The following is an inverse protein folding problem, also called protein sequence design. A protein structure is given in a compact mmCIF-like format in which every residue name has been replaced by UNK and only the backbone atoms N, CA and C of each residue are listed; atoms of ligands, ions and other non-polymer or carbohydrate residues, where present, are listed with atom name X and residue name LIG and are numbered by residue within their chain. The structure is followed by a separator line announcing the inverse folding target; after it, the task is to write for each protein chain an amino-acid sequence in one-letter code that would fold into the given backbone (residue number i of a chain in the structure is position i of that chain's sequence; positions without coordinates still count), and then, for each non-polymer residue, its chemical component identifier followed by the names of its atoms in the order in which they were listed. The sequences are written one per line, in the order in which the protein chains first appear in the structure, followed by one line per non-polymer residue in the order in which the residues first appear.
data_IF_776356310592
#
_entry.id   IF_776356310592
#
_cell.length_a   1.000
_cell.length_b   1.000
_cell.length_c   1.000
_cell.angle_alpha   90.00
_cell.angle_beta   90.00
_cell.angle_gamma   90.00
#
_symmetry.space_group_name_H-M   'P 1'
#
loop_
_entity.id
_entity.type
_entity.pdbx_description
1 polymer ?
#
# COMPACT_ATOMS: atom_id res chain seq x y z
N UNK A 1 -70.48 -39.66 -1.80
CA UNK A 1 -69.11 -39.43 -1.28
C UNK A 1 -68.78 -38.31 -2.75
N UNK A 2 -68.37 -37.29 -1.76
CA UNK A 2 -68.26 -35.99 -3.11
C UNK A 2 -66.43 -35.99 -2.70
N UNK A 3 -65.39 -36.64 -3.61
CA UNK A 3 -64.12 -36.65 -4.00
C UNK A 3 -63.59 -35.53 -3.74
N UNK A 4 -62.88 -34.74 -2.67
CA UNK A 4 -62.03 -33.47 -2.92
C UNK A 4 -61.14 -33.39 -3.62
N UNK A 5 -60.91 -32.63 -4.30
CA UNK A 5 -60.10 -32.67 -5.80
C UNK A 5 -58.35 -32.49 -4.62
N UNK A 6 -57.46 -33.16 -5.01
CA UNK A 6 -55.91 -33.55 -4.39
C UNK A 6 -55.66 -32.04 -4.34
N UNK A 7 -55.12 -32.22 -2.89
CA UNK A 7 -54.47 -30.85 -2.93
C UNK A 7 -52.67 -30.74 -3.64
N UNK A 8 -52.21 -29.53 -4.51
CA UNK A 8 -51.19 -29.68 -5.08
C UNK A 8 -50.41 -29.51 -4.31
N UNK A 9 -49.53 -31.23 -3.77
CA UNK A 9 -48.33 -30.96 -2.74
C UNK A 9 -47.05 -31.00 -3.53
N UNK A 10 -46.67 -29.95 -4.10
CA UNK A 10 -45.27 -30.14 -4.95
C UNK A 10 -44.75 -28.53 -5.44
N UNK A 11 -43.30 -28.68 -5.89
CA UNK A 11 -42.62 -26.96 -5.66
C UNK A 11 -43.66 -26.20 -6.50
N UNK A 12 -44.20 -26.39 -7.54
CA UNK A 12 -45.27 -25.84 -8.38
C UNK A 12 -46.90 -25.54 -7.54
N UNK A 13 -46.64 -26.31 -7.06
CA UNK A 13 -48.03 -25.52 -6.31
C UNK A 13 -47.33 -24.79 -4.40
N UNK A 14 -46.51 -24.73 -4.22
CA UNK A 14 -46.06 -23.87 -3.29
C UNK A 14 -45.44 -22.38 -4.07
N UNK A 15 -45.04 -22.70 -5.71
CA UNK A 15 -44.58 -21.25 -6.54
C UNK A 15 -46.02 -20.81 -6.91
N UNK A 16 -47.19 -21.57 -7.05
CA UNK A 16 -48.60 -21.20 -7.29
C UNK A 16 -49.15 -20.06 -6.06
N UNK A 17 -49.22 -20.75 -4.88
CA UNK A 17 -49.43 -19.95 -4.11
C UNK A 17 -48.72 -18.74 -3.15
N UNK A 18 -47.67 -18.65 -4.11
CA UNK A 18 -46.16 -17.49 -3.88
C UNK A 18 -46.83 -16.16 -4.72
N UNK A 19 -47.16 -16.83 -6.09
CA UNK A 19 -47.90 -15.92 -7.19
C UNK A 19 -48.96 -15.30 -6.94
N UNK A 20 -49.96 -16.16 -6.10
CA UNK A 20 -51.15 -15.35 -5.58
C UNK A 20 -50.82 -13.68 -4.83
N UNK A 21 -49.63 -13.76 -4.31
CA UNK A 21 -49.25 -12.63 -4.13
C UNK A 21 -48.91 -11.16 -5.41
N UNK A 22 -49.34 -10.33 -4.99
CA UNK A 22 -49.54 -9.33 -6.31
C UNK A 22 -48.45 -8.82 -6.00
N UNK A 23 -47.56 -8.36 -5.00
CA UNK A 23 -45.78 -7.79 -5.06
C UNK A 23 -45.02 -8.64 -5.34
N UNK A 24 -44.82 -9.85 -5.01
CA UNK A 24 -44.14 -11.08 -5.27
C UNK A 24 -44.40 -11.42 -6.83
N UNK A 25 -45.58 -11.57 -7.39
CA UNK A 25 -45.57 -11.69 -8.76
C UNK A 25 -45.51 -10.65 -9.92
N UNK A 26 -45.17 -9.36 -9.03
CA UNK A 26 -45.04 -7.90 -10.52
C UNK A 26 -43.38 -8.07 -9.89
N UNK A 27 -42.62 -8.33 -8.89
CA UNK A 27 -41.33 -8.33 -8.73
C UNK A 27 -40.95 -9.52 -9.72
N UNK A 28 -41.33 -10.74 -9.81
CA UNK A 28 -41.02 -12.09 -10.41
C UNK A 28 -40.80 -11.20 -11.77
N UNK A 29 -42.15 -11.00 -12.64
CA UNK A 29 -42.41 -10.46 -13.82
C UNK A 29 -41.20 -9.34 -14.47
N UNK A 30 -40.71 -8.87 -13.64
CA UNK A 30 -39.17 -7.50 -13.56
C UNK A 30 -38.02 -8.03 -13.96
N UNK A 31 -38.46 -9.14 -12.95
CA UNK A 31 -36.66 -10.15 -13.20
C UNK A 31 -37.03 -10.68 -14.27
N UNK A 32 -37.89 -11.53 -15.01
CA UNK A 32 -37.97 -11.80 -16.00
C UNK A 32 -37.67 -11.39 -17.04
N UNK A 33 -38.88 -10.67 -17.58
CA UNK A 33 -38.70 -9.01 -18.29
C UNK A 33 -37.19 -8.47 -18.64
N UNK A 34 -36.16 -8.46 -17.42
CA UNK A 34 -34.98 -8.57 -17.81
C UNK A 34 -33.85 -9.63 -17.25
N UNK A 35 -34.35 -10.72 -17.72
CA UNK A 35 -33.78 -12.02 -17.52
C UNK A 35 -32.36 -12.38 -18.39
N UNK A 36 -32.03 -11.39 -19.22
CA UNK A 36 -30.71 -11.68 -20.17
C UNK A 36 -29.72 -10.68 -19.31
N UNK A 37 -30.39 -9.85 -18.52
CA UNK A 37 -29.29 -9.00 -18.13
C UNK A 37 -29.10 -9.34 -17.08
N UNK A 38 -30.07 -10.28 -15.87
CA UNK A 38 -29.45 -11.11 -15.13
C UNK A 38 -28.66 -12.17 -15.17
N UNK A 39 -28.89 -12.89 -16.12
CA UNK A 39 -27.76 -13.75 -16.93
C UNK A 39 -26.20 -13.12 -16.84
N UNK A 40 -26.32 -12.12 -17.85
CA UNK A 40 -24.87 -11.58 -17.73
C UNK A 40 -24.21 -10.64 -16.91
N UNK A 41 -25.44 -10.38 -15.29
CA UNK A 41 -24.74 -10.14 -14.76
C UNK A 41 -24.12 -11.33 -13.59
N UNK A 42 -24.41 -12.38 -13.48
CA UNK A 42 -24.28 -13.56 -13.47
C UNK A 42 -22.82 -14.57 -13.32
N UNK A 43 -23.02 -14.47 -15.15
CA UNK A 43 -21.86 -15.09 -15.46
C UNK A 43 -20.93 -13.89 -15.07
N UNK A 44 -20.98 -12.32 -15.55
CA UNK A 44 -20.20 -11.57 -14.70
C UNK A 44 -19.82 -11.57 -13.26
N UNK A 45 -20.53 -11.93 -12.44
CA UNK A 45 -20.08 -12.19 -11.03
C UNK A 45 -19.36 -13.82 -10.83
N UNK A 46 -19.30 -14.80 -11.25
CA UNK A 46 -18.60 -15.71 -11.83
C UNK A 46 -16.97 -15.43 -12.00
N UNK A 47 -17.26 -14.81 -13.00
CA UNK A 47 -15.95 -14.18 -13.87
C UNK A 47 -15.35 -13.78 -12.74
N UNK A 48 -15.63 -12.30 -11.97
CA UNK A 48 -15.46 -11.77 -11.24
C UNK A 48 -15.13 -12.62 -9.99
N UNK A 49 -15.60 -13.83 -9.09
CA UNK A 49 -15.41 -14.66 -8.15
C UNK A 49 -13.57 -15.29 -8.83
N UNK A 50 -13.99 -15.87 -9.67
CA UNK A 50 -12.56 -16.63 -10.42
C UNK A 50 -11.49 -15.97 -10.38
N UNK A 51 -11.54 -14.55 -11.04
CA UNK A 51 -10.39 -13.99 -11.10
C UNK A 51 -9.93 -13.27 -9.69
N UNK A 52 -10.72 -12.91 -8.47
CA UNK A 52 -10.80 -12.80 -7.65
C UNK A 52 -9.56 -13.85 -6.33
N UNK A 53 -10.44 -14.53 -6.35
CA UNK A 53 -9.13 -15.82 -6.08
C UNK A 53 -7.75 -16.01 -6.79
N UNK A 54 -7.63 -16.06 -7.87
CA UNK A 54 -6.55 -15.70 -8.04
C UNK A 54 -5.92 -14.43 -8.05
N UNK A 55 -6.17 -13.65 -7.71
CA UNK A 55 -5.24 -12.17 -7.99
C UNK A 55 -5.29 -12.18 -6.13
N UNK A 56 -6.53 -12.60 -4.95
CA UNK A 56 -5.84 -13.05 -3.79
C UNK A 56 -4.94 -13.39 -3.78
N UNK A 57 -4.48 -14.65 -4.38
CA UNK A 57 -3.53 -15.70 -4.18
C UNK A 57 -2.11 -15.31 -4.87
N UNK A 58 -1.88 -14.30 -5.77
CA UNK A 58 -1.43 -13.71 -6.44
C UNK A 58 -0.56 -12.44 -5.90
N UNK A 59 -1.48 -11.87 -4.89
CA UNK A 59 -0.88 -10.83 -3.62
C UNK A 59 -0.44 -11.46 -2.77
N UNK A 60 -0.85 -12.92 -1.92
CA UNK A 60 -0.53 -13.14 -0.85
C UNK A 60 0.91 -13.65 -0.91
N UNK A 61 1.24 -14.37 -2.13
CA UNK A 61 2.76 -14.53 -2.88
C UNK A 61 3.49 -13.54 -3.03
N UNK A 62 3.06 -12.70 -3.55
CA UNK A 62 3.86 -11.35 -3.68
C UNK A 62 4.77 -10.67 -2.35
N UNK A 63 3.06 -10.63 -1.46
CA UNK A 63 3.59 -10.40 0.04
C UNK A 63 4.59 -11.36 0.74
N UNK A 64 4.65 -12.89 0.17
CA UNK A 64 5.21 -13.60 0.85
C UNK A 64 6.91 -13.34 0.49
N UNK A 65 6.85 -13.54 -0.62
CA UNK A 65 7.91 -12.77 -1.29
C UNK A 65 8.90 -11.76 -1.11
N UNK A 66 8.06 -10.44 -1.17
CA UNK A 66 8.26 -9.39 -0.38
C UNK A 66 9.08 -9.27 1.41
N UNK A 67 8.41 -10.29 2.06
CA UNK A 67 8.76 -10.72 3.05
C UNK A 67 10.10 -11.45 3.21
N UNK A 68 10.00 -12.35 2.11
CA UNK A 68 11.00 -13.26 2.23
C UNK A 68 12.27 -12.78 1.55
N UNK A 69 12.33 -11.45 0.67
CA UNK A 69 13.39 -10.70 0.38
C UNK A 69 13.82 -9.84 1.59
N UNK A 70 12.84 -9.18 2.24
CA UNK A 70 13.38 -8.71 3.30
C UNK A 70 14.16 -9.46 4.82
N UNK A 71 13.10 -10.48 4.77
CA UNK A 71 14.05 -11.37 6.24
C UNK A 71 15.36 -11.90 5.27
N UNK A 72 15.77 -12.52 4.14
CA UNK A 72 16.60 -12.73 3.55
C UNK A 72 18.07 -11.59 4.17
N UNK A 73 17.58 -10.19 4.17
CA UNK A 73 18.65 -9.53 4.88
C UNK A 73 18.77 -9.24 6.16
N UNK A 74 20.10 -9.59 6.30
CA UNK A 74 20.51 -9.55 7.85
C UNK A 74 20.44 -8.35 7.92
N UNK A 75 20.04 -7.07 7.66
CA UNK A 75 20.53 -5.59 8.03
C UNK A 75 18.44 -5.08 8.28
N UNK A 76 17.80 -6.05 7.37
CA UNK A 76 16.44 -5.64 7.87
C UNK A 76 15.39 -6.63 8.51
N UNK A 77 16.23 -7.87 8.59
CA UNK A 77 15.11 -8.88 9.67
C UNK A 77 15.06 -8.48 11.04
N UNK A 78 16.20 -7.69 11.45
CA UNK A 78 15.75 -7.28 13.08
C UNK A 78 14.70 -5.91 12.88
N UNK A 79 14.35 -5.62 11.48
CA UNK A 79 13.14 -4.37 11.89
C UNK A 79 11.95 -4.88 12.15
N UNK A 80 11.43 -5.39 13.37
CA UNK A 80 9.97 -5.43 13.28
C UNK A 80 9.40 -4.71 12.59
N UNK A 81 8.93 -5.19 11.33
CA UNK A 81 8.31 -4.47 10.04
C UNK A 81 6.44 -5.00 10.51
N UNK A 82 6.03 -3.05 11.12
CA UNK A 82 4.60 -3.10 11.45
C UNK A 82 4.00 -2.76 9.94
N UNK A 83 4.23 -3.95 8.94
CA UNK A 83 3.12 -3.89 7.48
C UNK A 83 1.97 -3.23 7.32
N UNK A 84 1.37 -2.95 8.23
CA UNK A 84 -0.15 -2.03 8.30
C UNK A 84 1.01 -0.33 8.29
N UNK A 85 1.62 -0.37 9.25
CA UNK A 85 2.14 1.49 9.04
C UNK A 85 2.93 1.48 8.28
N UNK A 86 3.77 0.70 7.39
CA UNK A 86 4.47 0.91 6.52
C UNK A 86 3.68 1.00 5.05
N UNK A 87 2.77 0.22 5.23
CA UNK A 87 1.77 0.68 4.19
C UNK A 87 1.14 2.25 4.11
N UNK A 88 0.73 2.26 5.22
CA UNK A 88 0.06 3.98 5.19
C UNK A 88 1.15 5.12 5.40
N UNK A 89 2.66 4.66 5.61
CA UNK A 89 3.61 5.24 5.43
C UNK A 89 4.16 5.68 4.22
N UNK A 90 3.88 4.55 3.31
CA UNK A 90 3.90 4.51 1.72
C UNK A 90 3.03 5.02 1.18
N UNK A 91 1.48 4.87 1.67
CA UNK A 91 0.97 5.43 1.21
C UNK A 91 0.74 7.21 1.45
N UNK A 92 0.88 7.84 2.27
CA UNK A 92 1.28 9.11 3.03
C UNK A 92 2.65 9.69 1.90
N UNK A 93 3.85 8.73 2.09
CA UNK A 93 4.91 8.94 0.65
C UNK A 93 4.66 9.10 -0.87
N UNK A 94 3.39 8.27 -1.16
CA UNK A 94 2.85 8.43 -2.51
C UNK A 94 2.31 9.88 -2.63
N UNK A 95 1.62 10.42 -1.59
CA UNK A 95 0.73 11.19 -1.72
C UNK A 95 1.29 12.74 -1.56
N UNK A 96 2.53 12.49 -0.44
CA UNK A 96 3.35 13.83 -0.29
C UNK A 96 4.14 14.13 -1.53
N UNK A 97 3.84 13.81 -3.11
CA UNK A 97 5.21 14.18 -3.89
C UNK A 97 6.34 13.48 -3.50
N UNK A 98 6.32 13.41 -2.35
CA UNK A 98 8.17 12.57 -2.27
C UNK A 98 9.02 11.38 -3.17
N UNK A 99 7.93 10.64 -4.37
CA UNK A 99 8.55 9.80 -4.93
C UNK A 99 8.98 10.46 -6.18
N UNK A 100 9.35 11.84 -6.61
CA UNK A 100 9.77 12.29 -7.58
C UNK A 100 11.08 11.76 -7.53
N UNK A 101 11.83 11.18 -9.02
CA UNK A 101 12.67 10.57 -9.29
C UNK A 101 13.86 11.30 -8.04
N UNK A 102 14.11 12.71 -8.58
CA UNK A 102 14.80 13.54 -7.47
C UNK A 102 15.03 13.92 -6.17
N UNK A 103 14.30 13.70 -6.08
CA UNK A 103 13.67 13.54 -4.30
C UNK A 103 14.30 12.07 -3.64
N UNK A 104 14.16 10.79 -4.80
CA UNK A 104 14.54 9.49 -4.04
C UNK A 104 16.18 9.64 -4.52
N UNK A 105 16.45 9.57 -5.54
CA UNK A 105 18.06 10.11 -6.03
C UNK A 105 18.97 11.00 -4.68
N UNK A 106 18.14 11.85 -4.37
CA UNK A 106 18.93 12.76 -2.89
C UNK A 106 18.83 12.14 -1.44
N UNK A 107 17.75 11.15 -1.47
CA UNK A 107 18.06 10.38 -0.27
C UNK A 107 18.31 9.44 -0.92
N UNK A 108 18.84 8.64 -1.52
CA UNK A 108 19.72 7.43 -2.03
C UNK A 108 21.48 7.89 -1.94
N UNK A 109 21.36 8.93 -1.95
CA UNK A 109 22.58 9.75 -1.50
C UNK A 109 23.58 9.82 -0.09
N UNK A 110 22.24 10.20 0.89
CA UNK A 110 22.12 10.48 1.82
C UNK A 110 22.36 9.16 2.45
N UNK A 111 21.38 7.85 2.47
CA UNK A 111 21.24 6.60 2.59
C UNK A 111 22.57 5.74 2.12
N UNK A 112 23.64 5.70 1.25
CA UNK A 112 24.72 5.40 0.68
C UNK A 112 26.06 5.92 1.64
N UNK A 113 25.76 7.39 2.10
CA UNK A 113 26.40 7.58 3.03
C UNK A 113 26.37 7.43 4.05
N UNK A 114 25.33 7.26 4.85
CA UNK A 114 25.36 6.52 5.93
C UNK A 114 26.06 5.71 6.48
N UNK A 115 24.85 4.82 5.57
CA UNK A 115 25.95 3.00 5.50
C UNK A 115 27.44 2.82 5.25
N UNK A 116 27.95 3.32 4.53
CA UNK A 116 29.06 3.36 4.21
C UNK A 116 30.69 4.13 5.21
N UNK A 117 29.86 5.14 5.89
CA UNK A 117 30.07 6.32 6.55
C UNK A 117 30.26 5.19 8.00
N UNK A 118 29.34 4.48 8.83
CA UNK A 118 28.88 3.58 9.65
C UNK A 118 29.90 2.39 9.16
N UNK A 119 30.18 1.87 8.51
CA UNK A 119 31.04 0.83 8.08
C UNK A 119 32.45 1.22 8.40
N UNK A 120 33.09 2.66 7.37
CA UNK A 120 34.02 2.63 7.82
C UNK A 120 34.38 3.63 8.96
N UNK A 121 33.56 3.96 9.67
CA UNK A 121 33.55 3.77 11.28
C UNK A 121 34.06 2.96 12.28
N UNK A 122 33.60 1.63 11.38
CA UNK A 122 33.85 0.47 12.48
C UNK A 122 35.02 0.35 12.24
N UNK A 123 35.71 -0.10 11.14
CA UNK A 123 37.10 -0.18 10.52
C UNK A 123 38.04 0.86 10.80
N UNK A 124 38.14 2.17 10.33
CA UNK A 124 38.82 3.15 10.62
C UNK A 124 38.08 4.54 10.94
N UNK A 125 37.75 4.45 12.23
CA UNK A 125 37.49 5.58 13.06
C UNK A 125 37.75 7.17 12.91
N UNK A 126 37.13 8.17 12.39
CA UNK A 126 37.85 9.55 12.76
C UNK A 126 38.29 10.03 14.11
N UNK A 127 39.38 9.74 14.41
CA UNK A 127 39.87 9.98 15.39
C UNK A 127 39.91 11.68 15.87
N UNK A 128 39.02 12.23 16.73
CA UNK A 128 38.96 13.65 17.21
C UNK A 128 39.82 13.75 18.56
N UNK A 129 41.12 13.88 18.38
CA UNK A 129 42.15 13.64 19.38
C UNK A 129 42.39 14.95 19.94
N UNK A 130 41.80 16.23 19.81
CA UNK A 130 41.68 17.50 20.55
C UNK A 130 41.00 18.93 19.73
N UNK A 131 41.51 19.76 20.04
CA UNK A 131 40.38 21.08 19.41
C UNK A 131 41.87 21.57 18.16
N UNK A 132 43.12 20.98 17.47
CA UNK A 132 43.74 20.83 16.58
C UNK A 132 43.27 19.74 15.64
N UNK A 133 43.20 18.45 16.18
CA UNK A 133 42.28 17.46 15.57
C UNK A 133 40.68 17.88 14.36
N UNK A 134 39.94 18.52 15.47
CA UNK A 134 38.86 19.13 15.12
C UNK A 134 39.16 20.44 13.89
N UNK A 135 39.91 21.19 13.79
CA UNK A 135 40.25 21.68 12.84
C UNK A 135 41.00 21.88 11.85
N UNK A 136 41.73 20.41 11.75
CA UNK A 136 41.89 19.79 10.68
C UNK A 136 40.88 19.02 9.94
N UNK A 137 39.45 18.12 10.84
CA UNK A 137 38.78 17.90 10.16
C UNK A 137 37.99 18.82 9.71
N UNK A 138 37.41 20.06 10.62
CA UNK A 138 37.18 21.07 9.46
C UNK A 138 37.51 21.44 8.22
N UNK A 139 39.04 21.22 7.74
CA UNK A 139 39.07 21.99 6.92
C UNK A 139 39.49 20.60 5.93
N UNK A 140 39.06 19.45 6.48
CA UNK A 140 39.18 18.22 5.10
C UNK A 140 38.18 18.65 4.13
N UNK A 141 38.71 18.21 2.75
CA UNK A 141 37.63 18.64 1.97
C UNK A 141 36.54 17.88 1.54
N UNK A 142 36.08 16.48 2.10
CA UNK A 142 34.98 15.94 1.94
C UNK A 142 34.23 16.28 3.06
N UNK A 143 34.32 17.00 4.60
CA UNK A 143 33.80 17.43 5.85
C UNK A 143 33.40 18.41 4.93
N UNK A 144 34.19 19.37 4.69
CA UNK A 144 33.49 20.77 4.45
C UNK A 144 32.65 21.05 3.56
N UNK A 145 32.87 19.94 2.30
CA UNK A 145 31.35 19.72 1.20
C UNK A 145 30.14 19.32 2.02
N UNK A 146 30.31 18.57 2.89
CA UNK A 146 29.26 17.87 4.08
C UNK A 146 28.42 18.73 4.63
N UNK A 147 29.13 19.83 5.27
CA UNK A 147 28.82 20.77 6.01
C UNK A 147 28.40 22.40 4.95
N UNK A 148 29.10 22.60 3.84
CA UNK A 148 28.40 23.24 3.23
C UNK A 148 26.86 22.73 2.83
N UNK A 149 26.99 21.73 2.27
CA UNK A 149 25.71 21.24 1.89
C UNK A 149 24.12 21.09 2.78
N UNK A 150 25.01 20.95 4.00
CA UNK A 150 24.26 20.54 5.32
C UNK A 150 23.59 22.24 5.11
N UNK A 151 24.48 23.12 5.75
CA UNK A 151 23.70 24.48 5.76
C UNK A 151 23.31 25.45 4.45
N UNK A 152 23.65 25.17 3.24
CA UNK A 152 22.81 25.19 2.42
C UNK A 152 21.41 24.71 2.51
N UNK A 153 21.65 23.51 2.63
CA UNK A 153 19.64 22.91 2.73
C UNK A 153 19.36 23.66 3.72
N UNK A 154 19.93 23.89 4.92
CA UNK A 154 19.34 24.44 6.12
C UNK A 154 18.23 26.42 6.22
N UNK A 155 19.56 26.63 5.28
CA UNK A 155 19.14 27.66 4.18
C UNK A 155 17.97 28.09 3.61
N UNK A 156 17.93 26.53 3.01
CA UNK A 156 16.84 26.42 2.20
C UNK A 156 15.23 26.34 2.96
N UNK A 157 15.21 25.43 4.00
CA UNK A 157 14.62 25.35 4.86
C UNK A 157 13.71 26.47 5.63
N UNK A 158 15.07 27.04 6.28
CA UNK A 158 14.26 28.77 7.11
C UNK A 158 13.83 29.24 5.91
N UNK A 159 13.53 29.77 4.56
CA UNK A 159 13.45 30.35 3.84
C UNK A 159 11.77 29.78 3.52
N UNK A 160 11.36 28.45 3.60
CA UNK A 160 10.00 28.07 3.13
C UNK A 160 9.79 28.31 4.71
N UNK A 161 10.01 27.87 5.63
CA UNK A 161 9.50 28.09 6.87
C UNK A 161 8.95 29.84 7.11
N UNK A 162 9.66 31.40 6.54
CA UNK A 162 9.34 32.33 6.43
C UNK A 162 8.19 32.92 5.77
N UNK A 163 8.21 31.68 4.60
CA UNK A 163 6.92 32.19 3.99
C UNK A 163 5.39 31.91 4.74
N UNK A 164 4.95 33.45 4.45
CA UNK A 164 3.62 33.69 5.31
C UNK A 164 2.17 32.03 4.38
N UNK A 165 2.30 31.18 5.55
CA UNK A 165 0.94 30.14 5.08
C UNK A 165 0.20 31.01 4.49
N UNK A 166 -0.42 30.80 3.26
CA UNK A 166 -2.08 31.12 2.75
C UNK A 166 -2.96 30.94 3.52
N UNK A 167 -3.70 32.01 4.18
CA UNK A 167 -4.96 31.86 4.63
C UNK A 167 -6.16 31.29 4.44
#
# INVERSE_FOLDING_TARGET
MTVAPPRPEGPSAVLAAKLDDPEVAASILVLLEHADLVAVLLEGLDQFLHRSEAIGTSLMEAVGDLRSTVGANETLGEITVDFPKVADAAVRLINADLLTKEAVDQVSVLARGLVQGGEDAATRPVEVNGPLSLLKLLKDPDVNRAISYFATVARAIGRELDKPRPA
#
